data_IF_495356875070
#
_entry.id   IF_495356875070
#
_cell.length_a   1.000
_cell.length_b   1.000
_cell.length_c   1.000
_cell.angle_alpha   90.00
_cell.angle_beta   90.00
_cell.angle_gamma   90.00
#
_symmetry.space_group_name_H-M   'P 1'
#
loop_
_entity.id
_entity.type
_entity.pdbx_description
1 polymer ?
#
# COMPACT_ATOMS: atom_id res chain seq x y z
N UNK A 1 2.28 -51.75 -11.77
CA UNK A 1 3.07 -49.99 -12.54
C UNK A 1 2.29 -48.96 -11.40
N UNK A 2 3.12 -48.35 -10.27
CA UNK A 2 2.86 -47.09 -10.02
C UNK A 2 3.33 -45.74 -10.28
N UNK A 3 3.11 -45.16 -11.13
CA UNK A 3 3.65 -43.79 -11.47
C UNK A 3 3.21 -42.81 -10.66
N UNK A 4 4.19 -42.46 -9.36
CA UNK A 4 4.10 -41.41 -8.66
C UNK A 4 4.97 -40.43 -9.36
N UNK A 5 4.26 -39.33 -9.88
CA UNK A 5 4.48 -38.45 -10.10
C UNK A 5 4.90 -37.56 -8.76
N UNK A 6 5.85 -37.21 -8.36
CA UNK A 6 6.99 -36.34 -7.50
C UNK A 6 6.09 -34.76 -7.71
N UNK A 7 5.30 -33.89 -7.69
CA UNK A 7 5.29 -32.59 -8.03
C UNK A 7 6.67 -31.74 -7.45
N UNK A 8 7.80 -31.82 -7.80
CA UNK A 8 8.40 -30.82 -7.18
C UNK A 8 7.91 -29.56 -6.83
N UNK A 9 7.87 -29.20 -5.36
CA UNK A 9 7.40 -28.68 -4.40
C UNK A 9 8.57 -27.33 -5.08
N UNK A 10 8.30 -26.25 -6.25
CA UNK A 10 9.29 -25.19 -6.23
C UNK A 10 9.03 -24.48 -5.32
N UNK A 11 9.62 -23.79 -4.25
CA UNK A 11 9.16 -23.05 -3.79
C UNK A 11 9.12 -21.90 -4.46
N UNK A 12 7.45 -21.40 -3.95
CA UNK A 12 6.76 -20.32 -4.85
C UNK A 12 7.10 -19.12 -3.70
N UNK A 13 7.73 -18.35 -3.58
CA UNK A 13 8.21 -17.50 -3.11
C UNK A 13 6.68 -16.54 -2.96
N UNK A 14 6.13 -16.60 -2.26
CA UNK A 14 4.84 -15.42 -1.55
C UNK A 14 5.09 -14.33 -2.54
N UNK A 15 4.14 -13.35 -3.40
CA UNK A 15 4.53 -12.27 -3.77
C UNK A 15 5.12 -11.25 -2.30
N UNK A 16 4.31 -11.50 -1.69
CA UNK A 16 4.19 -10.91 -0.43
C UNK A 16 5.89 -10.55 -0.05
N UNK A 17 6.70 -11.53 -0.02
CA UNK A 17 8.27 -11.25 0.53
C UNK A 17 8.95 -10.54 -0.21
N UNK A 18 8.58 -10.17 -1.33
CA UNK A 18 8.73 -8.89 -2.04
C UNK A 18 8.29 -7.60 -1.63
N UNK A 19 7.23 -7.41 -1.00
CA UNK A 19 6.58 -6.28 -1.10
C UNK A 19 7.30 -5.74 0.20
N UNK A 20 8.12 -6.25 1.23
CA UNK A 20 8.79 -5.30 2.35
C UNK A 20 10.22 -5.60 2.14
N UNK A 21 11.08 -5.31 2.93
CA UNK A 21 12.42 -5.43 2.68
C UNK A 21 13.04 -6.39 3.35
N UNK A 22 13.86 -6.76 2.78
CA UNK A 22 14.28 -8.78 2.84
C UNK A 22 14.99 -8.44 4.56
N UNK A 23 15.26 -7.42 5.28
CA UNK A 23 15.19 -7.70 6.77
C UNK A 23 13.90 -8.37 7.75
N UNK A 24 12.81 -7.69 7.20
CA UNK A 24 11.45 -8.00 7.37
C UNK A 24 10.79 -9.39 7.24
N UNK A 25 11.67 -10.70 6.12
CA UNK A 25 11.47 -11.86 5.31
C UNK A 25 10.75 -12.38 6.62
N UNK A 26 11.64 -12.95 8.12
CA UNK A 26 10.52 -13.51 8.67
C UNK A 26 9.46 -13.31 9.10
N UNK A 27 9.00 -12.24 9.79
CA UNK A 27 7.79 -11.32 10.21
C UNK A 27 6.50 -11.72 8.49
N UNK A 28 7.10 -11.39 7.83
CA UNK A 28 6.26 -11.30 6.29
C UNK A 28 6.21 -12.89 6.09
N UNK A 29 6.87 -14.00 6.57
CA UNK A 29 6.60 -15.15 5.95
C UNK A 29 5.37 -15.85 6.95
N UNK A 30 5.83 -15.57 8.67
CA UNK A 30 4.95 -15.41 9.69
C UNK A 30 3.06 -15.20 9.09
N UNK A 31 3.47 -13.89 8.76
CA UNK A 31 2.31 -13.16 8.11
C UNK A 31 1.22 -13.92 7.37
N UNK A 32 2.18 -13.98 6.27
CA UNK A 32 1.88 -14.92 5.05
C UNK A 32 0.84 -16.23 5.14
N UNK A 33 1.74 -16.88 6.06
CA UNK A 33 1.07 -18.45 6.35
C UNK A 33 -0.11 -18.17 7.47
N UNK A 34 0.22 -17.33 8.27
CA UNK A 34 -1.10 -17.00 8.73
C UNK A 34 -2.63 -16.84 7.97
N UNK A 35 -2.27 -15.94 7.09
CA UNK A 35 -3.42 -15.21 6.21
C UNK A 35 -3.87 -15.81 5.32
N UNK A 36 -2.53 -16.63 4.58
CA UNK A 36 -2.84 -17.35 3.06
C UNK A 36 -3.08 -16.99 2.04
N UNK A 37 -2.87 -15.40 2.05
CA UNK A 37 -4.06 -14.65 1.30
C UNK A 37 -3.48 -15.02 -0.55
N UNK A 38 -4.68 -15.32 -1.38
CA UNK A 38 -4.46 -15.12 -2.65
C UNK A 38 -4.30 -13.93 -3.46
N UNK A 39 -3.88 -13.97 -4.57
CA UNK A 39 -3.35 -12.51 -5.13
C UNK A 39 -4.06 -12.63 -6.39
N UNK A 40 -4.76 -11.08 -7.08
CA UNK A 40 -5.01 -10.65 -8.13
C UNK A 40 -3.65 -11.23 -9.06
N UNK A 41 -4.09 -11.58 -10.47
CA UNK A 41 -3.29 -11.93 -11.75
C UNK A 41 -2.53 -10.75 -12.03
N UNK A 42 -2.82 -9.27 -11.47
CA UNK A 42 -2.28 -8.18 -12.17
C UNK A 42 -1.06 -8.00 -11.78
N UNK A 43 0.28 -7.64 -12.65
CA UNK A 43 1.35 -7.22 -11.81
C UNK A 43 1.44 -6.48 -10.48
N UNK A 44 2.71 -6.39 -9.74
CA UNK A 44 2.56 -5.68 -8.79
C UNK A 44 2.81 -3.90 -9.09
N UNK A 45 2.68 -3.65 -8.03
CA UNK A 45 3.45 -2.21 -8.19
C UNK A 45 4.88 -2.01 -8.48
N UNK A 46 6.19 -2.19 -8.63
CA UNK A 46 8.06 -1.55 -8.54
C UNK A 46 8.26 -0.65 -7.77
N UNK A 47 8.84 -0.44 -6.81
CA UNK A 47 9.28 0.58 -6.12
C UNK A 47 10.44 0.76 -5.67
N UNK A 48 11.27 1.67 -5.09
CA UNK A 48 12.30 1.78 -4.22
C UNK A 48 12.07 2.19 -3.12
N UNK A 49 12.41 1.98 -1.77
CA UNK A 49 12.84 1.79 -0.63
C UNK A 49 13.94 2.28 -0.11
N UNK A 50 14.53 3.26 0.87
CA UNK A 50 16.00 3.37 0.75
C UNK A 50 17.34 2.68 -0.16
N UNK A 51 17.07 2.30 -1.09
CA UNK A 51 17.85 1.98 -2.07
C UNK A 51 17.44 0.39 -2.16
N UNK A 52 16.41 -0.41 -1.65
CA UNK A 52 15.66 -1.39 -1.79
C UNK A 52 15.00 -1.23 -2.58
N UNK A 53 14.46 -2.52 -3.69
CA UNK A 53 14.04 -2.80 -4.76
C UNK A 53 12.31 -3.76 -3.92
N UNK A 54 11.35 -3.04 -3.94
CA UNK A 54 9.81 -3.82 -3.60
C UNK A 54 9.58 -3.84 -4.53
N UNK A 55 7.80 -4.50 -4.40
CA UNK A 55 6.95 -4.69 -5.33
C UNK A 55 5.55 -5.13 -4.73
N UNK A 56 5.20 -3.94 -4.67
CA UNK A 56 3.49 -3.48 -4.21
C UNK A 56 2.72 -4.26 -4.87
N UNK A 57 2.08 -5.50 -3.79
CA UNK A 57 0.88 -5.72 -4.34
C UNK A 57 -0.18 -5.33 -5.36
N UNK A 58 -0.68 -5.40 -6.33
CA UNK A 58 -1.97 -4.87 -7.06
C UNK A 58 -3.36 -4.79 -6.07
N UNK A 59 -3.76 -6.43 -5.35
CA UNK A 59 -4.76 -6.71 -4.73
C UNK A 59 -4.69 -7.92 -4.03
N UNK A 60 -5.00 -7.83 -2.71
CA UNK A 60 -5.14 -9.72 -1.98
C UNK A 60 -6.24 -9.55 -1.75
N UNK A 61 -6.64 -11.00 -2.06
CA UNK A 61 -8.00 -12.13 -1.63
C UNK A 61 -7.57 -12.65 -0.52
N UNK A 62 -8.23 -12.19 0.57
CA UNK A 62 -8.57 -12.64 2.23
C UNK A 62 -9.67 -12.19 2.59
N UNK A 63 -9.79 -12.99 3.97
CA UNK A 63 -11.10 -12.68 4.40
C UNK A 63 -10.47 -12.10 5.58
N UNK A 64 -10.59 -10.52 5.58
CA UNK A 64 -9.70 -9.59 6.69
C UNK A 64 -10.39 -10.33 8.28
N UNK A 65 -9.56 -10.60 8.94
CA UNK A 65 -9.51 -11.51 10.41
C UNK A 65 -8.92 -10.48 10.88
N UNK A 66 -9.78 -9.41 12.22
CA UNK A 66 -9.54 -8.91 13.41
C UNK A 66 -8.70 -9.75 14.21
N UNK A 67 -9.32 -10.83 14.63
CA UNK A 67 -8.95 -11.57 15.55
C UNK A 67 -7.28 -12.09 15.80
N UNK A 68 -7.09 -12.07 14.20
CA UNK A 68 -5.27 -12.24 14.27
C UNK A 68 -4.58 -11.11 14.79
N UNK A 69 -4.89 -9.95 14.86
CA UNK A 69 -4.25 -8.85 15.49
C UNK A 69 -3.68 -9.04 16.84
N UNK A 70 -4.18 -9.59 17.99
CA UNK A 70 -4.02 -10.05 19.08
C UNK A 70 -2.89 -11.12 19.08
N UNK A 71 -2.71 -11.48 17.76
CA UNK A 71 -1.58 -12.71 18.23
C UNK A 71 -0.30 -12.54 17.51
N UNK A 72 -0.45 -11.26 16.67
CA UNK A 72 0.91 -11.19 16.73
C UNK A 72 1.62 -10.04 16.95
N UNK A 73 2.88 -9.92 16.66
CA UNK A 73 3.76 -8.73 17.53
C UNK A 73 3.73 -7.32 16.52
N UNK A 74 4.34 -6.55 16.89
CA UNK A 74 3.98 -4.97 16.34
C UNK A 74 4.50 -4.73 14.98
N UNK A 75 5.57 -5.16 14.75
CA UNK A 75 6.16 -5.27 13.62
C UNK A 75 4.61 -6.38 12.66
N UNK A 76 4.35 -7.39 12.49
CA UNK A 76 3.63 -8.37 12.21
C UNK A 76 2.38 -7.81 11.74
N UNK A 77 1.82 -6.69 13.11
CA UNK A 77 0.72 -6.28 13.18
C UNK A 77 0.76 -4.59 12.10
N UNK A 78 1.92 -4.23 11.69
CA UNK A 78 2.29 -3.60 10.98
C UNK A 78 2.58 -3.94 9.01
N UNK A 79 3.01 -4.70 9.18
CA UNK A 79 3.29 -5.66 7.95
C UNK A 79 1.66 -6.26 7.40
N UNK A 80 0.84 -7.06 8.50
CA UNK A 80 -0.69 -6.91 7.81
C UNK A 80 -1.18 -5.71 8.07
N UNK A 81 -1.12 -4.81 8.56
CA UNK A 81 -1.96 -3.45 8.29
C UNK A 81 -1.30 -3.12 6.95
N UNK A 82 -0.34 -3.25 6.26
CA UNK A 82 0.16 -2.74 4.92
C UNK A 82 -0.83 -3.48 3.86
N UNK A 83 -0.43 -5.25 4.05
CA UNK A 83 -1.36 -6.06 3.25
C UNK A 83 -2.82 -5.68 3.05
N UNK A 84 -3.99 -5.28 4.06
CA UNK A 84 -4.73 -5.44 4.52
C UNK A 84 -5.17 -3.82 3.38
N UNK A 85 -4.28 -2.81 3.24
CA UNK A 85 -4.07 -1.73 2.34
C UNK A 85 -4.61 -2.05 0.65
N UNK A 86 -4.13 -3.29 0.59
CA UNK A 86 -4.10 -4.01 -0.61
C UNK A 86 -5.23 -4.65 -0.39
N UNK A 87 -6.13 -5.04 0.80
CA UNK A 87 -7.36 -5.90 0.43
C UNK A 87 -8.47 -5.32 -0.91
N UNK A 88 -10.18 -6.05 -1.04
CA UNK A 88 -10.53 -5.74 -2.50
C UNK A 88 -11.87 -4.70 -1.73
N UNK A 89 -12.01 -5.08 -0.50
CA UNK A 89 -13.44 -4.29 0.39
C UNK A 89 -12.25 -2.58 0.88
N UNK A 90 -13.27 -1.80 0.45
CA UNK A 90 -12.16 -0.45 0.41
C UNK A 90 -12.79 0.32 1.78
N UNK A 91 -13.86 -0.49 2.64
CA UNK A 91 -13.66 -0.31 4.19
C UNK A 91 -12.68 -0.89 4.92
N UNK A 92 -12.26 -2.14 4.69
CA UNK A 92 -11.38 -2.73 5.24
C UNK A 92 -9.57 -2.41 5.14
N UNK A 93 -9.51 -0.90 3.46
CA UNK A 93 -8.50 -0.50 3.25
C UNK A 93 -8.29 0.62 4.15
N UNK A 94 -9.41 1.37 4.20
CA UNK A 94 -9.39 2.69 4.54
C UNK A 94 -8.73 2.58 6.32
N UNK A 95 -10.25 1.38 6.90
CA UNK A 95 -9.01 1.57 8.57
C UNK A 95 -8.51 1.82 8.81
N UNK A 96 -6.86 0.54 8.55
CA UNK A 96 -5.59 0.63 8.63
C UNK A 96 -4.89 2.12 8.05
N UNK A 97 -5.31 2.90 7.46
CA UNK A 97 -4.95 4.00 7.28
C UNK A 97 -4.02 4.76 8.17
N UNK A 98 -4.86 5.05 9.86
CA UNK A 98 -4.87 5.79 11.08
C UNK A 98 -3.70 4.84 11.50
N UNK A 99 -3.20 3.91 11.55
CA UNK A 99 -2.42 2.93 12.40
C UNK A 99 -1.00 2.68 11.37
N UNK A 100 -1.17 3.41 10.03
CA UNK A 100 0.44 3.15 9.51
C UNK A 100 0.87 4.12 9.24
N UNK A 101 -0.03 5.55 9.32
CA UNK A 101 0.25 7.27 8.55
C UNK A 101 1.61 7.52 9.68
N UNK A 102 1.18 7.53 11.20
CA UNK A 102 1.55 7.91 12.43
C UNK A 102 3.11 6.94 12.33
N UNK A 103 3.80 6.10 11.72
CA UNK A 103 4.87 5.42 11.48
C UNK A 103 6.14 5.96 10.49
N UNK A 104 7.15 5.47 11.16
CA UNK A 104 8.16 6.25 10.90
C UNK A 104 8.99 5.36 9.68
N UNK A 105 8.54 4.35 9.35
CA UNK A 105 8.76 2.94 8.29
C UNK A 105 8.85 3.38 7.36
N UNK A 106 10.07 3.61 6.51
CA UNK A 106 9.72 3.76 4.89
C UNK A 106 9.23 2.55 4.38
N UNK A 107 9.00 2.00 4.19
CA UNK A 107 8.38 0.74 3.67
C UNK A 107 6.80 0.55 3.44
N UNK A 108 6.42 1.69 4.68
CA UNK A 108 5.11 2.07 5.06
C UNK A 108 4.40 2.35 3.67
N UNK A 109 5.12 3.49 3.23
CA UNK A 109 4.91 4.93 2.48
C UNK A 109 4.23 4.39 1.16
N UNK A 110 4.91 3.02 0.09
CA UNK A 110 4.66 3.29 -0.78
C UNK A 110 3.20 2.04 -0.69
N UNK A 111 2.49 1.78 0.59
CA UNK A 111 1.54 1.34 0.92
C UNK A 111 0.31 2.16 1.02
N UNK A 112 0.53 3.19 1.74
CA UNK A 112 -0.34 4.31 1.69
C UNK A 112 -0.41 5.65 0.65
N UNK A 113 0.64 5.38 -0.09
CA UNK A 113 0.77 6.16 -1.20
C UNK A 113 -0.34 5.27 -2.51
N UNK A 114 -0.22 4.42 -2.42
CA UNK A 114 -0.47 3.66 -3.44
C UNK A 114 -2.30 4.21 -3.84
N UNK A 115 -3.04 3.76 -2.07
CA UNK A 115 -4.07 3.96 -1.94
C UNK A 115 -4.72 5.88 -2.18
N UNK A 116 -3.46 6.57 -2.65
CA UNK A 116 -4.09 7.60 -3.27
C UNK A 116 -4.51 8.06 -4.48
N UNK A 117 -3.88 6.45 -5.40
CA UNK A 117 -4.67 6.42 -6.56
C UNK A 117 -5.46 5.64 -6.94
N UNK A 118 -6.88 5.58 -6.13
CA UNK A 118 -7.53 4.92 -5.98
C UNK A 118 -9.46 5.53 -6.10
N UNK A 119 -10.43 4.69 -6.26
CA UNK A 119 -11.15 5.18 -6.79
C UNK A 119 -12.38 6.05 -5.55
N UNK A 120 -11.74 5.56 -4.44
CA UNK A 120 -12.47 5.73 -3.40
C UNK A 120 -11.91 6.98 -2.45
N UNK A 121 -12.86 8.06 -2.82
CA UNK A 121 -12.94 9.38 -1.82
C UNK A 121 -12.53 9.50 -0.46
N UNK A 122 -13.33 8.16 0.63
CA UNK A 122 -12.85 8.42 1.79
C UNK A 122 -11.57 8.08 1.98
N UNK A 123 -10.98 6.99 1.51
CA UNK A 123 -9.52 6.83 1.81
C UNK A 123 -8.33 8.20 1.33
N UNK A 124 -8.85 9.03 0.32
CA UNK A 124 -7.55 10.15 0.48
C UNK A 124 -8.37 11.44 1.70
N UNK A 125 -9.78 11.29 1.69
CA UNK A 125 -9.82 12.36 2.86
C UNK A 125 -9.44 11.69 4.13
N UNK A 126 -9.32 9.98 4.60
CA UNK A 126 -8.56 9.64 5.55
C UNK A 126 -7.26 9.84 5.67
N UNK A 127 -6.50 10.01 4.33
CA UNK A 127 -5.24 10.48 4.59
C UNK A 127 -4.76 11.86 4.32
N UNK A 128 -5.55 12.89 3.83
CA UNK A 128 -5.48 14.09 4.19
C UNK A 128 -6.12 14.75 6.00
N UNK A 129 -6.97 13.71 6.49
CA UNK A 129 -7.44 13.95 8.24
C UNK A 129 -5.87 13.79 9.06
N UNK A 130 -4.83 12.79 8.04
CA UNK A 130 -4.25 12.29 8.89
C UNK A 130 -2.15 12.69 9.18
N UNK A 131 -2.44 13.77 7.22
CA UNK A 131 -0.91 14.61 7.08
C UNK A 131 -0.45 14.91 7.93
N UNK A 132 -0.87 15.74 9.18
CA UNK A 132 -0.45 16.84 9.89
C UNK A 132 0.38 15.15 10.89
N UNK A 133 0.18 14.28 11.23
CA UNK A 133 0.68 12.87 11.88
C UNK A 133 2.02 12.21 11.08
N UNK A 134 1.96 12.41 9.77
CA UNK A 134 2.67 11.56 9.16
C UNK A 134 4.08 12.39 8.61
N UNK A 135 5.55 11.75 8.83
CA UNK A 135 6.89 11.95 8.48
C UNK A 135 7.07 12.10 7.60
N UNK A 136 7.30 13.65 7.26
CA UNK A 136 7.41 14.26 5.67
C UNK A 136 8.56 14.12 5.04
N UNK A 137 9.93 13.83 6.11
CA UNK A 137 11.03 13.26 5.84
C UNK A 137 11.03 11.81 4.74
N UNK A 138 10.36 10.87 5.95
CA UNK A 138 10.06 9.57 4.95
C UNK A 138 9.15 9.49 3.94
N UNK A 139 8.28 10.30 3.49
CA UNK A 139 7.04 10.18 2.30
C UNK A 139 7.93 10.86 1.67
N UNK A 140 8.71 12.41 1.54
CA UNK A 140 9.44 13.40 0.77
C UNK A 140 10.82 12.31 0.16
N UNK A 141 11.22 11.66 1.03
CA UNK A 141 12.40 10.90 0.42
C UNK A 141 11.85 9.43 -0.36
N UNK A 142 10.61 8.96 -0.10
CA UNK A 142 10.07 7.58 -0.76
C UNK A 142 9.73 8.58 -2.42
N UNK A 143 9.37 9.60 -2.32
CA UNK A 143 8.44 10.80 -3.39
C UNK A 143 9.75 10.58 -4.59
N UNK A 144 11.29 11.39 -3.87
CA UNK A 144 12.43 11.15 -4.80
C UNK A 144 12.85 9.91 -5.61
N UNK A 145 13.07 8.58 -4.18
CA UNK A 145 13.42 7.78 -5.07
C UNK A 145 12.14 6.89 -6.34
N UNK A 146 11.24 7.20 -6.45
CA UNK A 146 10.05 6.59 -6.85
C UNK A 146 9.25 7.51 -7.51
N UNK A 147 9.71 8.96 -8.83
CA UNK A 147 8.91 9.96 -9.11
C UNK A 147 8.18 9.23 -10.35
N UNK A 148 8.48 8.34 -10.81
CA UNK A 148 7.43 7.28 -11.60
C UNK A 148 6.14 6.95 -11.11
N UNK A 149 6.64 6.46 -10.03
CA UNK A 149 5.08 5.79 -8.97
C UNK A 149 4.43 6.89 -8.83
N UNK A 150 4.98 7.63 -8.05
CA UNK A 150 4.58 9.05 -8.15
C UNK A 150 3.33 10.09 -9.14
N UNK A 151 3.82 10.33 -10.16
CA UNK A 151 3.54 10.34 -11.62
C UNK A 151 2.41 9.56 -12.14
N UNK A 152 2.47 8.17 -11.94
CA UNK A 152 1.48 7.23 -12.03
C UNK A 152 0.18 6.92 -11.26
N UNK A 153 0.16 6.97 -9.96
CA UNK A 153 -0.74 7.40 -8.56
C UNK A 153 -0.94 8.41 -8.68
N UNK A 154 -0.32 9.78 -9.38
CA UNK A 154 -1.43 11.49 -9.93
C UNK A 154 -2.36 11.19 -11.02
N UNK A 155 -1.84 10.27 -11.89
CA UNK A 155 -2.48 10.68 -13.20
C UNK A 155 -3.55 9.36 -12.76
N UNK A 156 -3.65 8.49 -12.11
CA UNK A 156 -4.90 7.48 -11.79
C UNK A 156 -6.31 8.41 -10.58
N UNK A 157 -5.33 9.04 -9.72
CA UNK A 157 -6.21 9.81 -8.99
C UNK A 157 -7.09 10.71 -9.87
N UNK A 158 -6.61 11.94 -11.01
CA UNK A 158 -7.15 12.45 -12.04
C UNK A 158 -8.44 11.80 -12.94
N UNK A 159 -7.93 10.65 -13.01
CA UNK A 159 -8.72 9.43 -14.21
C UNK A 159 -9.36 9.51 -12.88
N UNK A 160 -10.25 9.13 -12.14
CA UNK A 160 -10.98 8.69 -11.21
C UNK A 160 -11.99 9.92 -11.14
N UNK A 161 -11.00 11.20 -10.32
CA UNK A 161 -11.47 12.20 -9.93
C UNK A 161 -12.88 12.86 -11.64
N UNK A 162 -12.15 12.65 -12.53
CA UNK A 162 -12.80 12.61 -14.12
C UNK A 162 -14.16 11.91 -14.18
N UNK A 163 -13.45 10.55 -13.82
CA UNK A 163 -14.52 9.24 -14.50
C UNK A 163 -15.80 9.44 -13.14
N UNK A 164 -15.57 10.05 -12.17
CA UNK A 164 -16.45 9.59 -10.78
C UNK A 164 -17.12 10.80 -9.87
N UNK A 165 -16.31 11.86 -10.09
CA UNK A 165 -16.29 13.09 -9.37
C UNK A 165 -16.42 14.08 -9.90
N UNK A 166 -15.79 14.87 -10.75
CA UNK A 166 -15.91 15.81 -11.38
C UNK A 166 -16.89 16.71 -11.63
N UNK A 167 -18.27 15.93 -11.73
CA UNK A 167 -19.09 16.50 -11.52
C UNK A 167 -20.01 17.28 -10.54
N UNK A 168 -19.79 15.95 -9.36
CA UNK A 168 -19.59 17.22 -8.22
C UNK A 168 -18.82 17.93 -7.54
N UNK A 169 -17.12 17.71 -7.85
CA UNK A 169 -16.16 18.78 -7.34
C UNK A 169 -15.33 19.23 -8.70
N UNK A 170 -16.01 20.21 -9.21
CA UNK A 170 -15.87 20.78 -10.24
C UNK A 170 -14.27 21.64 -10.41
N UNK A 171 -14.04 22.47 -9.73
CA UNK A 171 -12.85 23.02 -9.73
C UNK A 171 -11.88 21.66 -8.73
N UNK A 172 -10.41 21.95 -9.16
CA UNK A 172 -9.40 20.86 -8.92
C UNK A 172 -9.42 20.80 -6.89
N UNK A 173 -9.52 22.17 -6.79
CA UNK A 173 -8.78 22.09 -5.09
C UNK A 173 -10.79 21.88 -4.27
N UNK A 174 -11.22 21.65 -4.91
CA UNK A 174 -12.54 21.11 -4.08
C UNK A 174 -12.46 19.40 -4.48
N UNK A 175 -11.67 18.88 -4.82
CA UNK A 175 -11.44 17.56 -4.81
C UNK A 175 -10.26 17.47 -3.98
N UNK A 176 -10.76 16.65 -2.63
CA UNK A 176 -9.43 16.31 -1.89
C UNK A 176 -8.40 15.55 -2.63
N UNK A 177 -8.05 14.63 -3.45
CA UNK A 177 -7.31 14.17 -4.44
C UNK A 177 -6.33 14.90 -4.86
N UNK A 178 -6.51 16.27 -5.27
CA UNK A 178 -5.33 17.11 -5.98
C UNK A 178 -5.08 18.00 -4.53
N UNK A 179 -5.44 18.23 -3.29
CA UNK A 179 -4.84 18.54 -2.37
C UNK A 179 -3.66 17.80 -1.45
N UNK A 180 -4.02 16.66 -1.57
CA UNK A 180 -3.30 15.65 -1.28
C UNK A 180 -2.21 15.54 -2.01
N UNK A 181 -1.90 15.51 -3.35
CA UNK A 181 -1.12 15.66 -4.42
C UNK A 181 -0.43 16.79 -4.18
N UNK A 182 -0.89 18.13 -4.13
CA UNK A 182 0.11 19.50 -3.91
C UNK A 182 0.56 18.88 -2.36
N UNK A 183 0.13 18.55 -1.20
CA UNK A 183 1.01 18.43 -0.21
C UNK A 183 2.06 17.35 -0.43
N UNK A 184 2.35 16.42 -1.58
CA UNK A 184 3.10 15.40 -1.35
C UNK A 184 4.26 16.23 -2.64
N UNK A 185 3.70 17.15 -3.36
CA UNK A 185 4.55 18.13 -4.22
C UNK A 185 5.50 18.87 -3.17
N UNK A 186 5.09 19.57 -2.01
CA UNK A 186 6.22 20.17 -1.08
C UNK A 186 6.44 19.67 -0.12
N UNK A 187 6.38 18.06 0.27
CA UNK A 187 7.02 17.10 1.03
C UNK A 187 8.59 16.95 -0.11
N UNK A 188 8.07 16.37 -1.16
CA UNK A 188 9.41 16.09 -2.06
C UNK A 188 10.48 16.97 -2.10
N UNK A 189 9.91 18.74 -2.31
CA UNK A 189 10.73 19.82 -2.50
C UNK A 189 11.31 20.10 -0.96
N UNK A 190 10.57 19.76 -0.03
CA UNK A 190 11.19 20.89 1.17
C UNK A 190 12.33 19.34 1.99
N UNK A 191 12.40 18.55 2.09
CA UNK A 191 13.17 17.11 2.65
C UNK A 191 14.73 16.94 1.92
#
# INVERSE_FOLDING_TARGET
>A
MANIREASKGVQTSPLATAFPAVLGSEVAVVTELIRPSMATHPGSPVVVQGESLNIPYRIHHVSDDTLFPRLNEVQVTIYACVLTRHLDGHVRQRHIARLVTSREPWIAPFVVHLCGEYVIEILAEIEANMPSMDQCVYGAFFRENPVFLKRTHDRMISYWDCYYRWLYKRKLDYVGFRVFEQFREWCASA
#
